data_IF_267173907504
#
_entry.id   IF_267173907504
#
_cell.length_a   1.000
_cell.length_b   1.000
_cell.length_c   1.000
_cell.angle_alpha   90.00
_cell.angle_beta   90.00
_cell.angle_gamma   90.00
#
_symmetry.space_group_name_H-M   'P 1'
#
loop_
_entity.id
_entity.type
_entity.pdbx_description
1 polymer ?
#
# COMPACT_ATOMS: atom_id res chain seq x y z
N UNK A 1 0.33 -3.14 18.75
CA UNK A 1 1.39 -2.39 19.27
C UNK A 1 1.12 -0.98 19.23
N UNK A 2 0.20 -0.62 20.12
CA UNK A 2 -0.20 1.49 19.40
C UNK A 2 0.45 1.97 19.40
N UNK A 3 0.48 3.15 17.93
CA UNK A 3 1.41 3.79 17.57
C UNK A 3 0.98 5.29 17.78
N UNK A 4 1.00 6.14 18.91
CA UNK A 4 0.40 7.27 19.46
C UNK A 4 0.50 8.19 17.90
N UNK A 5 -0.64 8.83 17.52
CA UNK A 5 -0.69 10.11 16.01
C UNK A 5 0.18 11.16 16.61
N UNK A 6 0.73 11.16 15.45
CA UNK A 6 1.58 12.90 15.37
C UNK A 6 0.77 13.96 15.80
N UNK A 7 -0.31 13.76 15.39
CA UNK A 7 -1.13 15.34 16.18
C UNK A 7 -2.65 14.72 16.12
N UNK A 8 -3.36 15.25 17.02
CA UNK A 8 -5.19 15.39 16.90
C UNK A 8 -5.20 16.41 16.77
N UNK A 9 -6.73 16.33 15.84
CA UNK A 9 -7.85 17.65 16.10
C UNK A 9 -8.19 17.15 16.90
N UNK A 10 -9.18 18.25 17.56
CA UNK A 10 -10.31 18.22 18.29
C UNK A 10 -11.03 19.38 17.63
N UNK A 11 -12.72 18.79 17.43
CA UNK A 11 -13.48 18.89 16.74
C UNK A 11 -14.52 19.61 17.88
N UNK A 12 -14.97 20.76 18.44
CA UNK A 12 -15.78 21.23 19.41
C UNK A 12 -17.32 21.22 19.25
N UNK A 13 -18.37 20.09 19.37
CA UNK A 13 -19.51 20.17 18.82
C UNK A 13 -20.38 20.81 20.17
N UNK A 14 -21.88 20.98 19.39
CA UNK A 14 -22.99 21.65 20.47
C UNK A 14 -22.73 20.19 21.62
N UNK A 15 -22.49 19.08 21.68
CA UNK A 15 -22.88 17.79 22.50
C UNK A 15 -21.90 17.04 23.38
N UNK A 16 -20.95 17.03 22.16
CA UNK A 16 -19.89 16.12 22.66
C UNK A 16 -18.13 16.89 21.64
N UNK A 17 -17.18 16.60 22.28
CA UNK A 17 -15.84 17.16 21.70
C UNK A 17 -15.63 15.47 21.01
N UNK A 18 -15.43 15.82 19.32
CA UNK A 18 -14.74 14.71 18.26
C UNK A 18 -13.05 15.11 18.64
N UNK A 19 -12.40 13.76 18.65
CA UNK A 19 -10.87 13.85 18.46
C UNK A 19 -10.66 12.61 17.13
N UNK A 20 -9.95 13.55 16.01
CA UNK A 20 -9.38 12.89 14.69
C UNK A 20 -8.02 12.77 15.07
N UNK A 21 -7.62 11.79 14.35
CA UNK A 21 -5.50 12.04 14.72
C UNK A 21 -5.61 11.97 13.24
N UNK A 22 -4.43 12.73 13.18
CA UNK A 22 -3.47 12.67 12.24
C UNK A 22 -1.94 12.50 12.16
N UNK A 23 -2.00 11.78 10.73
CA UNK A 23 -0.35 11.69 10.56
C UNK A 23 0.12 12.19 9.85
N UNK A 24 1.30 12.30 10.04
CA UNK A 24 2.26 13.64 9.62
C UNK A 24 3.58 13.11 8.93
N UNK A 25 3.39 12.92 7.52
CA UNK A 25 4.86 12.61 6.30
C UNK A 25 5.09 14.03 6.14
N UNK A 26 6.49 13.93 6.18
CA UNK A 26 7.17 14.58 6.00
C UNK A 26 8.38 14.26 4.88
N UNK A 27 8.96 14.83 3.79
CA UNK A 27 9.96 14.17 2.86
C UNK A 27 10.69 15.27 2.17
N UNK A 28 12.17 15.09 2.03
CA UNK A 28 12.97 16.45 0.97
C UNK A 28 12.71 15.56 -0.64
N UNK A 29 12.13 14.19 -0.60
CA UNK A 29 12.39 13.70 -1.89
C UNK A 29 10.47 14.09 -2.43
N UNK A 30 9.78 12.82 -3.22
CA UNK A 30 8.46 13.02 -3.73
C UNK A 30 8.01 11.99 -2.79
N UNK A 31 8.77 10.67 -2.63
CA UNK A 31 8.16 9.56 -1.75
C UNK A 31 9.28 9.11 -0.90
N UNK A 32 8.63 8.61 0.26
CA UNK A 32 9.06 7.62 1.52
C UNK A 32 7.84 6.38 1.62
N UNK A 33 8.96 5.40 2.54
CA UNK A 33 8.30 4.46 3.22
C UNK A 33 7.22 4.98 4.02
N UNK A 34 5.78 4.15 3.26
CA UNK A 34 4.87 4.47 4.65
C UNK A 34 4.78 3.93 6.32
N UNK A 35 3.79 3.70 6.35
CA UNK A 35 3.55 2.70 8.03
C UNK A 35 3.45 1.35 7.44
N UNK A 36 3.66 0.73 8.32
CA UNK A 36 3.37 -0.71 8.06
C UNK A 36 2.26 -1.27 7.93
N UNK A 37 1.68 -1.97 6.53
CA UNK A 37 0.64 -1.96 6.41
C UNK A 37 -0.40 -2.66 7.38
N UNK A 38 0.24 -3.28 8.72
CA UNK A 38 -0.25 -4.19 9.56
C UNK A 38 -0.55 -2.96 10.87
N UNK A 39 -0.41 -1.77 10.80
CA UNK A 39 -0.53 -0.47 11.78
C UNK A 39 -0.66 0.86 11.10
N UNK A 40 -1.27 1.01 9.53
CA UNK A 40 -1.58 1.62 8.79
C UNK A 40 -3.57 1.77 9.02
N UNK A 41 -4.02 2.91 9.07
CA UNK A 41 -5.26 3.32 9.36
C UNK A 41 -5.68 4.18 7.72
N UNK A 42 -6.29 3.18 7.02
CA UNK A 42 -6.04 3.77 5.90
C UNK A 42 -7.21 4.92 5.59
N UNK A 43 -7.69 5.12 6.31
CA UNK A 43 -9.26 6.43 6.35
C UNK A 43 -8.46 7.15 7.15
N UNK A 44 -7.36 7.60 8.11
CA UNK A 44 -7.03 8.31 8.68
C UNK A 44 -6.13 9.59 7.94
N UNK A 45 -6.71 10.58 8.45
CA UNK A 45 -5.76 11.62 7.52
C UNK A 45 -4.56 11.64 7.67
N UNK A 46 -4.05 12.22 6.58
CA UNK A 46 -2.47 12.52 6.53
C UNK A 46 -2.66 14.03 5.72
N UNK A 47 -1.22 14.79 6.53
CA UNK A 47 -0.42 15.85 6.76
C UNK A 47 0.47 15.72 5.98
N UNK A 48 0.92 15.59 4.31
CA UNK A 48 2.07 15.27 3.48
C UNK A 48 2.44 16.81 3.08
N UNK A 49 4.01 17.16 3.84
CA UNK A 49 5.14 18.19 3.98
C UNK A 49 6.00 17.55 3.07
N UNK A 50 6.38 18.36 1.70
CA UNK A 50 7.02 18.29 0.72
C UNK A 50 8.24 20.05 1.63
N UNK A 51 9.69 19.24 1.43
CA UNK A 51 9.80 20.70 1.92
C UNK A 51 11.77 20.46 1.17
N UNK A 52 11.87 21.39 0.80
CA UNK A 52 13.60 21.59 0.17
C UNK A 52 14.22 23.02 1.64
N UNK A 53 15.26 23.78 0.85
CA UNK A 53 16.30 24.62 1.41
C UNK A 53 15.01 26.21 1.58
N UNK A 54 14.29 26.16 0.42
CA UNK A 54 13.66 27.38 -0.28
C UNK A 54 12.33 26.93 -0.46
N UNK A 55 11.75 25.88 -0.35
CA UNK A 55 10.24 25.85 -0.21
C UNK A 55 9.66 24.73 0.27
N UNK A 56 8.23 25.01 0.93
CA UNK A 56 7.55 24.10 1.39
C UNK A 56 6.36 23.89 0.44
N UNK A 57 5.74 22.99 0.23
CA UNK A 57 4.46 22.46 0.14
C UNK A 57 3.89 21.23 0.77
N UNK A 58 2.57 21.90 1.15
CA UNK A 58 1.58 20.92 1.65
C UNK A 58 0.56 20.54 0.89
N UNK A 59 0.21 19.26 1.49
CA UNK A 59 -1.40 18.35 0.59
C UNK A 59 -1.26 17.58 2.15
N UNK A 60 -3.12 17.24 2.08
CA UNK A 60 -3.63 16.60 3.10
C UNK A 60 -5.08 16.40 2.29
N UNK A 61 -4.75 14.58 2.41
CA UNK A 61 -5.83 13.62 2.27
C UNK A 61 -6.02 12.67 3.39
N UNK A 62 -6.52 11.71 2.85
CA UNK A 62 -6.96 10.20 3.35
C UNK A 62 -5.23 9.44 3.21
N UNK A 63 -4.97 8.75 4.18
CA UNK A 63 -3.59 7.70 3.64
C UNK A 63 -3.61 7.19 3.04
N UNK A 64 -4.58 6.74 2.48
CA UNK A 64 -4.84 5.65 1.39
C UNK A 64 -4.80 6.46 -0.23
N UNK A 65 -4.99 8.30 -0.29
CA UNK A 65 -4.58 8.71 -1.40
C UNK A 65 -3.28 9.51 -1.60
N UNK A 66 -2.39 9.14 -0.60
CA UNK A 66 -0.97 9.02 -0.45
C UNK A 66 -0.30 7.69 -0.85
N UNK A 67 -0.86 6.63 -0.66
CA UNK A 67 0.02 5.19 -1.37
C UNK A 67 0.06 5.51 -3.07
N UNK A 68 0.85 5.31 -3.15
CA UNK A 68 1.82 4.73 -4.70
C UNK A 68 0.97 3.47 -4.92
N UNK A 69 1.29 2.84 -5.98
CA UNK A 69 1.09 1.37 -7.10
C UNK A 69 2.19 0.72 -6.67
N UNK A 70 3.45 1.29 -5.95
CA UNK A 70 4.43 0.58 -5.60
C UNK A 70 4.73 -0.25 -4.38
N UNK A 71 4.82 -1.49 -4.22
CA UNK A 71 4.53 -2.36 -2.52
C UNK A 71 6.74 -2.83 -3.10
N UNK A 72 7.27 -2.28 -1.95
CA UNK A 72 8.19 -2.64 -1.81
C UNK A 72 8.49 -4.32 -1.68
N UNK A 73 10.13 -4.90 -2.03
CA UNK A 73 10.08 -6.30 -1.79
C UNK A 73 9.54 -6.40 -0.43
N UNK A 74 9.02 -7.16 0.46
CA UNK A 74 9.08 -7.23 2.09
C UNK A 74 10.16 -8.29 2.01
N UNK A 75 11.25 -7.69 3.53
CA UNK A 75 12.07 -8.54 4.20
C UNK A 75 10.80 -8.56 5.76
N UNK A 76 9.82 -7.75 5.47
CA UNK A 76 9.08 -8.21 6.70
C UNK A 76 7.56 -7.45 6.27
N UNK A 77 6.64 -7.58 6.55
CA UNK A 77 4.67 -6.81 6.48
C UNK A 77 5.89 -5.71 5.77
N UNK A 78 4.73 -5.37 4.40
CA UNK A 78 5.46 -4.29 3.67
C UNK A 78 5.08 -2.78 4.44
N UNK A 79 5.74 -1.91 3.52
CA UNK A 79 5.59 -0.85 4.07
C UNK A 79 5.08 0.25 2.72
N UNK A 80 4.07 0.12 2.37
CA UNK A 80 3.36 0.43 0.73
C UNK A 80 4.24 2.25 0.94
N UNK A 81 4.96 2.19 -0.42
CA UNK A 81 5.51 3.81 -0.79
C UNK A 81 4.22 4.75 -0.75
N UNK A 82 4.91 5.62 0.05
CA UNK A 82 3.65 7.03 0.17
C UNK A 82 4.08 8.12 -0.62
N UNK A 83 3.52 9.38 -1.71
CA UNK A 83 4.15 10.17 -2.79
C UNK A 83 3.07 11.27 -2.36
N UNK A 84 3.98 12.21 -2.05
CA UNK A 84 3.80 14.02 -2.13
C UNK A 84 2.80 14.02 -3.72
N UNK A 85 3.00 13.48 -4.90
CA UNK A 85 3.00 14.14 -5.55
C UNK A 85 1.36 13.19 -6.50
N UNK A 86 1.38 11.87 -5.84
CA UNK A 86 0.18 10.90 -5.93
C UNK A 86 -1.16 11.40 -5.17
N UNK A 87 -0.88 12.45 -3.71
CA UNK A 87 -1.55 12.56 -3.43
C UNK A 87 -1.95 14.25 -3.69
N UNK A 88 -1.20 14.76 -3.89
CA UNK A 88 -1.57 16.17 -5.01
C UNK A 88 -2.16 16.17 -6.23
N UNK A 89 -1.80 15.02 -6.90
CA UNK A 89 -3.03 14.46 -8.15
C UNK A 89 -4.15 14.12 -7.75
N UNK A 90 -4.38 13.27 -6.63
CA UNK A 90 -5.69 12.64 -5.77
C UNK A 90 -6.78 13.98 -5.57
N UNK A 91 -5.86 15.08 -4.66
CA UNK A 91 -7.27 16.29 -4.45
C UNK A 91 -6.88 17.07 -5.47
N UNK A 92 -6.80 17.44 -7.07
CA UNK A 92 -6.73 17.92 -8.05
C UNK A 92 -8.11 17.34 -9.08
N UNK A 93 -7.98 15.99 -8.77
CA UNK A 93 -8.74 14.70 -9.73
C UNK A 93 -10.43 15.10 -8.53
N UNK A 94 -9.85 15.10 -7.48
CA UNK A 94 -11.86 14.29 -6.41
C UNK A 94 -11.26 15.22 -5.25
N UNK A 95 -11.03 16.61 -5.46
CA UNK A 95 -11.27 17.86 -4.33
C UNK A 95 -11.61 19.16 -4.91
N UNK A 96 -12.94 19.49 -4.78
CA UNK A 96 -13.29 20.72 -5.54
C UNK A 96 -13.72 21.69 -3.90
N UNK A 97 -12.97 23.00 -4.01
CA UNK A 97 -13.46 24.20 -2.83
C UNK A 97 -14.65 25.14 -3.38
N UNK A 98 -16.06 25.10 -3.19
CA UNK A 98 -16.85 25.76 -3.32
C UNK A 98 -17.46 26.47 -2.31
N UNK A 99 -17.46 28.05 -2.16
CA UNK A 99 -18.12 29.22 -1.01
C UNK A 99 -17.79 28.22 0.37
N UNK A 100 -16.27 28.38 0.52
CA UNK A 100 -15.36 28.43 1.61
C UNK A 100 -15.74 26.53 2.11
N UNK A 101 -16.53 25.51 1.59
CA UNK A 101 -17.04 24.32 2.06
C UNK A 101 -16.24 23.50 0.85
N UNK A 102 -15.23 22.28 1.94
CA UNK A 102 -14.19 21.53 0.73
C UNK A 102 -15.46 20.39 0.40
N UNK A 103 -15.10 19.78 -0.73
CA UNK A 103 -16.22 18.51 -1.03
C UNK A 103 -15.04 17.76 -2.21
N UNK A 104 -15.40 16.65 -2.04
CA UNK A 104 -14.32 15.77 -2.39
C UNK A 104 -14.71 14.50 -2.75
N UNK A 105 -14.61 13.91 -3.64
CA UNK A 105 -15.56 12.79 -4.12
C UNK A 105 -14.56 11.24 -4.31
N UNK A 106 -15.14 10.22 -3.45
CA UNK A 106 -15.12 9.16 -3.32
C UNK A 106 -14.53 8.35 -4.49
N UNK A 107 -13.53 7.85 -5.03
CA UNK A 107 -13.03 6.90 -6.15
C UNK A 107 -13.12 5.47 -5.56
N UNK A 108 -14.37 4.73 -5.54
CA UNK A 108 -14.58 3.48 -4.86
C UNK A 108 -13.62 2.20 -5.85
N UNK A 109 -13.27 2.34 -6.84
CA UNK A 109 -12.48 1.63 -7.65
C UNK A 109 -10.84 1.49 -7.26
N UNK A 110 -10.70 2.63 -7.13
CA UNK A 110 -9.15 3.26 -6.84
C UNK A 110 -9.13 2.80 -5.12
N UNK A 111 -10.09 3.29 -4.38
CA UNK A 111 -10.15 2.81 -3.61
C UNK A 111 -9.43 1.44 -2.84
N UNK A 112 -10.68 0.27 -3.48
CA UNK A 112 -10.79 -0.76 -3.48
C UNK A 112 -9.37 -1.30 -3.82
N UNK A 113 -8.55 -1.34 -5.43
CA UNK A 113 -7.49 -1.41 -5.39
C UNK A 113 -6.30 -1.25 -4.43
N UNK A 114 -5.91 0.12 -3.60
CA UNK A 114 -5.43 0.41 -2.51
C UNK A 114 -5.86 -0.60 -1.28
N UNK A 115 -6.54 -0.82 -0.95
CA UNK A 115 -7.14 -1.68 0.10
C UNK A 115 -6.67 -3.20 0.13
N UNK A 116 -6.66 -3.63 -1.42
CA UNK A 116 -5.85 -5.17 -1.38
C UNK A 116 -4.51 -4.78 -1.16
N UNK A 117 -3.65 -3.71 -1.30
CA UNK A 117 -2.56 -3.23 -0.69
C UNK A 117 -2.47 -3.50 0.27
N UNK A 118 -3.33 -3.04 1.14
CA UNK A 118 -3.22 -2.33 2.74
C UNK A 118 -3.75 -3.71 3.29
N UNK A 119 -4.50 -4.67 2.64
CA UNK A 119 -5.59 -5.50 3.55
C UNK A 119 -4.88 -6.99 3.27
N UNK A 120 -4.30 -7.26 1.99
CA UNK A 120 -3.88 -8.37 1.20
C UNK A 120 -2.83 -8.49 0.47
N UNK A 121 -1.81 -7.59 1.16
CA UNK A 121 -0.89 -7.63 0.44
C UNK A 121 -0.08 -8.27 0.19
N UNK A 122 -0.37 -9.78 1.08
CA UNK A 122 0.62 -10.90 0.65
C UNK A 122 -0.39 -11.50 -0.80
N UNK A 123 -1.21 -11.72 -1.43
CA UNK A 123 -1.93 -12.03 -2.31
C UNK A 123 -1.44 -11.16 -3.27
N UNK A 124 -2.06 -9.79 -3.84
CA UNK A 124 -1.27 -8.92 -4.28
C UNK A 124 0.51 -9.28 -4.77
N UNK A 125 1.14 -9.75 -3.72
CA UNK A 125 2.59 -10.14 -4.09
C UNK A 125 2.27 -11.17 -4.66
N UNK A 126 1.74 -12.18 -4.35
CA UNK A 126 1.28 -13.22 -5.63
C UNK A 126 0.95 -13.23 -6.52
N UNK A 127 -0.07 -12.16 -6.85
CA UNK A 127 -0.96 -12.21 -8.02
C UNK A 127 0.53 -11.28 -9.04
N UNK A 128 1.64 -10.93 -8.65
CA UNK A 128 2.79 -9.83 -9.34
C UNK A 128 3.10 -10.83 -9.53
N UNK A 129 4.12 -12.13 -9.20
CA UNK A 129 4.53 -13.12 -8.72
C UNK A 129 4.12 -14.10 -9.85
N UNK A 130 3.34 -14.29 -10.29
CA UNK A 130 2.22 -15.14 -10.85
C UNK A 130 2.53 -14.08 -12.79
N UNK A 131 2.09 -12.89 -12.47
CA UNK A 131 2.54 -12.09 -13.74
C UNK A 131 3.93 -12.95 -14.18
N UNK A 132 5.35 -12.41 -13.50
CA UNK A 132 6.32 -12.55 -13.95
C UNK A 132 6.53 -14.19 -13.97
N UNK A 133 6.09 -15.18 -13.76
CA UNK A 133 6.25 -16.12 -14.52
C UNK A 133 5.59 -16.43 -16.05
N UNK A 134 4.14 -16.17 -15.99
CA UNK A 134 3.52 -16.03 -16.87
C UNK A 134 4.08 -15.08 -18.63
N UNK A 135 4.79 -14.94 -18.04
CA UNK A 135 5.43 -13.56 -19.12
C UNK A 135 6.81 -13.64 -19.48
N UNK A 136 7.30 -13.81 -20.62
CA UNK A 136 8.49 -13.34 -21.41
C UNK A 136 9.70 -12.53 -20.42
N UNK A 137 10.71 -12.89 -20.41
CA UNK A 137 11.74 -12.01 -19.94
C UNK A 137 11.96 -10.82 -20.56
N UNK A 138 12.27 -9.86 -19.35
CA UNK A 138 12.71 -8.65 -20.03
C UNK A 138 14.09 -8.34 -19.96
N UNK A 139 14.64 -7.52 -20.92
CA UNK A 139 16.06 -7.51 -21.17
C UNK A 139 16.95 -6.89 -19.26
N UNK A 140 16.11 -6.20 -18.85
CA UNK A 140 16.37 -5.37 -17.54
C UNK A 140 15.17 -5.70 -16.66
N UNK A 141 15.42 -6.98 -15.90
CA UNK A 141 14.39 -7.52 -15.01
C UNK A 141 15.52 -7.74 -13.75
N UNK A 142 14.78 -7.74 -12.30
CA UNK A 142 15.62 -7.57 -11.26
C UNK A 142 16.27 -9.59 -11.42
N UNK A 143 17.08 -9.51 -10.56
CA UNK A 143 17.91 -10.89 -10.52
C UNK A 143 16.76 -11.72 -9.41
N UNK A 144 15.71 -11.41 -8.72
CA UNK A 144 14.80 -11.69 -8.34
C UNK A 144 13.68 -12.69 -9.25
N UNK A 145 13.32 -11.83 -10.44
CA UNK A 145 12.53 -12.41 -11.07
C UNK A 145 13.10 -13.60 -12.09
N UNK A 146 14.47 -13.86 -11.50
CA UNK A 146 14.82 -15.69 -12.22
C UNK A 146 14.46 -16.78 -11.05
N UNK A 147 15.16 -15.68 -10.16
CA UNK A 147 14.75 -16.98 -8.92
C UNK A 147 13.22 -17.65 -8.75
N UNK A 148 11.93 -16.28 -8.46
CA UNK A 148 10.80 -17.18 -8.64
C UNK A 148 10.84 -17.77 -10.05
N UNK A 149 11.07 -17.84 -10.96
CA UNK A 149 10.99 -18.67 -12.32
C UNK A 149 11.68 -20.28 -12.27
N UNK A 150 12.98 -20.14 -11.29
CA UNK A 150 13.92 -21.45 -11.13
C UNK A 150 12.46 -22.16 -10.00
N UNK A 151 12.30 -21.39 -8.82
CA UNK A 151 11.04 -22.23 -7.69
C UNK A 151 10.08 -22.73 -8.47
N UNK A 152 9.57 -21.86 -9.22
CA UNK A 152 8.54 -22.63 -9.94
C UNK A 152 8.45 -23.93 -10.54
N UNK A 153 9.81 -23.52 -11.16
CA UNK A 153 10.23 -24.99 -12.57
C UNK A 153 10.03 -25.99 -11.29
N UNK A 154 10.83 -25.96 -10.50
CA UNK A 154 11.34 -26.96 -9.88
C UNK A 154 10.32 -27.27 -8.54
N UNK A 155 9.39 -27.23 -8.81
CA UNK A 155 7.22 -27.26 -8.19
C UNK A 155 7.15 -27.46 -8.89
N UNK A 156 6.89 -27.57 -10.51
CA UNK A 156 6.32 -27.87 -11.23
C UNK A 156 7.35 -29.55 -11.89
N UNK A 157 8.41 -29.65 -11.61
CA UNK A 157 8.87 -30.81 -11.86
C UNK A 157 8.77 -32.22 -10.69
N UNK A 158 8.62 -31.17 -9.57
CA UNK A 158 7.88 -32.06 -8.15
C UNK A 158 6.84 -32.59 -8.49
N UNK A 159 5.69 -31.73 -9.18
CA UNK A 159 4.42 -32.19 -9.25
C UNK A 159 4.30 -33.27 -10.21
N UNK A 160 5.04 -33.08 -11.63
CA UNK A 160 5.14 -33.88 -12.44
C UNK A 160 5.41 -35.24 -12.37
N UNK A 161 6.48 -35.63 -11.38
CA UNK A 161 7.28 -36.81 -10.85
C UNK A 161 6.40 -37.29 -9.85
N UNK A 162 5.49 -36.59 -9.04
CA UNK A 162 4.70 -37.47 -8.07
C UNK A 162 3.19 -36.72 -7.86
N UNK A 163 2.50 -36.87 -8.78
CA UNK A 163 1.20 -36.10 -8.85
C UNK A 163 0.00 -36.99 -7.89
N UNK A 164 0.69 -38.03 -7.57
CA UNK A 164 -0.50 -38.80 -6.65
C UNK A 164 -0.20 -38.05 -4.86
N UNK A 165 0.92 -37.12 -4.77
CA UNK A 165 1.13 -36.39 -3.83
C UNK A 165 0.87 -34.94 -3.64
N UNK A 166 0.15 -34.11 -5.10
CA UNK A 166 -0.66 -32.86 -5.01
C UNK A 166 -1.65 -32.79 -3.94
N UNK A 167 -2.10 -33.60 -3.44
CA UNK A 167 -3.40 -33.34 -2.39
C UNK A 167 -2.43 -32.99 -1.32
N UNK A 168 -1.64 -33.65 -0.84
CA UNK A 168 -0.97 -33.46 0.59
C UNK A 168 0.03 -32.34 0.31
N UNK A 169 0.42 -32.26 -0.65
CA UNK A 169 1.43 -30.19 -0.69
C UNK A 169 0.18 -29.41 -0.59
N UNK A 170 -1.13 -29.80 -1.00
CA UNK A 170 -2.02 -28.37 -1.15
C UNK A 170 -2.19 -28.34 0.30
N UNK A 171 -2.43 -29.64 1.17
CA UNK A 171 -3.27 -29.70 2.39
C UNK A 171 -1.85 -29.08 3.02
N UNK A 172 -0.78 -29.04 3.27
CA UNK A 172 0.60 -28.80 3.95
C UNK A 172 0.33 -27.01 3.38
N UNK A 173 0.62 -26.73 2.62
CA UNK A 173 0.91 -25.33 2.10
C UNK A 173 -0.23 -24.69 2.37
N UNK A 174 -1.87 -25.15 2.76
CA UNK A 174 -3.07 -24.58 3.32
C UNK A 174 -3.32 -24.28 4.49
N UNK A 175 -1.97 -25.39 5.41
CA UNK A 175 -2.37 -25.75 7.02
C UNK A 175 -1.29 -24.29 7.24
N UNK A 176 -0.13 -24.03 6.51
CA UNK A 176 0.52 -23.18 6.87
C UNK A 176 0.73 -21.77 6.36
N UNK A 177 0.03 -21.57 5.78
CA UNK A 177 -0.24 -20.32 5.37
C UNK A 177 -1.01 -19.09 6.30
N UNK A 178 -0.66 -18.46 6.89
CA UNK A 178 -1.03 -17.54 8.14
C UNK A 178 -2.12 -16.05 7.52
N UNK A 179 -2.99 -16.53 7.78
CA UNK A 179 -3.62 -15.39 7.73
C UNK A 179 -3.31 -13.79 8.25
#
# INVERSE_FOLDING_TARGET
>A
MYVNPDLYIKISGSKEDRFHSIEIKSTKQDTIPGSSVQQVVSDEWTIFIKHNSSQIDVACSLYRNCITDKLPFPDRSPRPQVGFNTMKKWNVLHRKVNRGMLQYKIDTEENLRKDKILLDWQHTLCEEWFDIISREKKTKEKWFNNVIRKYSLLLLEKIETSPESIKDYISILRKNIID
#
